data_IF_793213618114
#
_entry.id   IF_793213618114
#
_cell.length_a   1.000
_cell.length_b   1.000
_cell.length_c   1.000
_cell.angle_alpha   90.00
_cell.angle_beta   90.00
_cell.angle_gamma   90.00
#
_symmetry.space_group_name_H-M   'P 1'
#
loop_
_entity.id
_entity.type
_entity.pdbx_description
1 polymer ?
#
# COMPACT_ATOMS: atom_id res chain seq x y z
N UNK A 1 -7.99 -8.66 -16.59
CA UNK A 1 -7.17 -7.51 -16.16
C UNK A 1 -6.73 -7.31 -14.58
N UNK A 2 -7.30 -8.34 -14.09
CA UNK A 2 -6.29 -9.09 -12.73
C UNK A 2 -5.07 -9.56 -13.05
N UNK A 3 -4.72 -10.14 -14.38
CA UNK A 3 -3.36 -10.71 -14.29
C UNK A 3 -1.98 -9.69 -14.82
N UNK A 4 -2.49 -8.04 -15.22
CA UNK A 4 -1.57 -7.70 -16.32
C UNK A 4 -0.86 -6.73 -14.60
N UNK A 5 -1.32 -6.47 -13.41
CA UNK A 5 -1.03 -5.96 -12.21
C UNK A 5 0.36 -6.74 -11.72
N UNK A 6 -0.14 -7.85 -11.50
CA UNK A 6 1.23 -8.99 -10.84
C UNK A 6 2.17 -9.79 -11.83
N UNK A 7 2.46 -9.02 -13.33
CA UNK A 7 3.06 -9.28 -13.99
C UNK A 7 4.21 -8.05 -14.11
N UNK A 8 4.00 -6.89 -14.24
CA UNK A 8 4.48 -5.71 -14.15
C UNK A 8 5.03 -5.25 -12.77
N UNK A 9 4.49 -5.55 -11.76
CA UNK A 9 5.04 -5.41 -10.49
C UNK A 9 6.31 -5.84 -10.55
N UNK A 10 6.34 -7.12 -11.07
CA UNK A 10 7.40 -8.69 -10.50
C UNK A 10 8.80 -8.34 -11.04
N UNK A 11 8.83 -7.39 -11.97
CA UNK A 11 10.39 -6.91 -12.72
C UNK A 11 10.90 -5.56 -11.64
N UNK A 12 10.80 -5.18 -10.46
CA UNK A 12 10.92 -4.23 -9.89
C UNK A 12 11.45 -4.54 -8.48
N UNK A 13 11.35 -5.62 -8.21
CA UNK A 13 11.60 -6.03 -6.96
C UNK A 13 12.35 -6.90 -6.28
N UNK A 14 13.77 -7.32 -7.56
CA UNK A 14 14.73 -8.59 -7.74
C UNK A 14 15.66 -7.93 -6.92
N UNK A 15 16.17 -7.23 -5.90
CA UNK A 15 16.90 -6.62 -4.83
C UNK A 15 16.27 -6.39 -3.43
N UNK A 16 16.13 -6.70 -2.17
CA UNK A 16 16.21 -6.32 -1.22
C UNK A 16 16.19 -7.35 -0.45
N UNK A 17 17.22 -8.22 0.54
CA UNK A 17 17.37 -8.63 1.69
C UNK A 17 17.89 -8.50 3.30
N UNK A 18 17.32 -7.63 4.00
CA UNK A 18 18.45 -7.82 4.98
C UNK A 18 16.95 -7.13 6.25
N UNK A 19 16.86 -8.26 7.61
CA UNK A 19 16.18 -7.37 8.65
C UNK A 19 17.01 -6.04 9.61
N UNK A 20 15.91 -5.24 10.09
CA UNK A 20 16.43 -4.44 10.82
C UNK A 20 15.82 -4.71 11.96
N UNK A 21 16.68 -4.36 12.64
CA UNK A 21 16.61 -4.16 14.22
C UNK A 21 16.04 -3.18 14.93
N UNK A 22 15.66 -2.86 15.81
CA UNK A 22 14.78 -1.66 16.22
C UNK A 22 15.34 -0.83 17.42
N UNK A 23 15.80 0.48 17.24
CA UNK A 23 16.89 1.23 18.08
C UNK A 23 15.29 2.18 18.53
N UNK A 24 15.53 2.48 19.97
CA UNK A 24 14.63 3.07 20.72
C UNK A 24 14.89 4.80 20.60
N UNK A 25 13.88 5.95 20.14
CA UNK A 25 14.23 7.03 20.25
C UNK A 25 13.63 7.72 18.83
N UNK A 26 13.04 6.79 18.01
CA UNK A 26 12.40 7.57 17.25
C UNK A 26 10.73 7.91 17.15
N UNK A 27 9.78 8.77 16.73
CA UNK A 27 8.66 9.31 17.26
C UNK A 27 7.99 8.05 16.39
N UNK A 28 7.17 7.48 17.14
CA UNK A 28 6.17 6.17 16.61
C UNK A 28 5.74 5.92 15.21
N UNK A 29 6.25 5.65 14.17
CA UNK A 29 6.18 5.42 12.60
C UNK A 29 4.82 5.60 12.50
N UNK A 30 3.88 6.38 11.77
CA UNK A 30 2.60 6.21 11.95
C UNK A 30 2.47 4.79 11.04
N UNK A 31 1.22 4.70 11.98
CA UNK A 31 0.17 3.49 11.76
C UNK A 31 -0.14 3.16 10.10
N UNK A 32 -0.39 2.25 9.67
CA UNK A 32 -1.16 2.49 8.43
C UNK A 32 -1.48 0.93 8.32
N UNK A 33 -3.07 1.05 7.69
CA UNK A 33 -3.28 -0.36 7.58
C UNK A 33 -3.03 -0.75 5.77
N UNK A 34 -2.82 -1.44 5.31
CA UNK A 34 -2.84 -2.01 4.13
C UNK A 34 -4.44 -3.22 4.01
N UNK A 35 -5.18 -3.05 3.04
CA UNK A 35 -6.23 -4.21 2.78
C UNK A 35 -6.42 -4.07 1.71
N UNK A 36 -5.85 -5.47 0.77
CA UNK A 36 -5.46 -5.83 -0.25
C UNK A 36 -6.01 -7.39 -0.02
N UNK A 37 -6.39 -7.98 -1.30
CA UNK A 37 -7.45 -9.28 -0.14
C UNK A 37 -6.31 -10.21 -1.47
N UNK A 38 -5.62 -9.45 -2.84
CA UNK A 38 -4.58 -9.91 -3.26
C UNK A 38 -3.49 -9.86 -2.46
N UNK A 39 -3.25 -11.31 -1.96
CA UNK A 39 -1.85 -11.56 -0.65
C UNK A 39 -0.36 -10.92 -1.35
N UNK A 40 -0.56 -10.93 -2.58
CA UNK A 40 1.38 -10.64 -2.86
C UNK A 40 1.26 -9.13 -3.42
N UNK A 41 -0.14 -8.57 -3.46
CA UNK A 41 -0.28 -6.71 -3.93
C UNK A 41 -0.31 -6.47 -2.18
N UNK A 42 -0.70 -6.71 -1.48
CA UNK A 42 -0.87 -6.24 -0.19
C UNK A 42 0.67 -6.33 0.31
N UNK A 43 1.60 -7.53 0.27
CA UNK A 43 2.95 -8.01 0.78
C UNK A 43 3.66 -7.18 0.13
N UNK A 44 3.43 -6.60 -1.06
CA UNK A 44 4.46 -5.56 -2.14
C UNK A 44 3.78 -4.18 -1.26
N UNK A 45 2.91 -3.88 -1.05
CA UNK A 45 2.56 -2.20 -0.56
C UNK A 45 3.35 -2.59 0.62
N UNK A 46 3.12 -3.46 1.66
CA UNK A 46 3.37 -3.67 2.69
C UNK A 46 4.99 -2.84 2.96
N UNK A 47 5.82 -4.13 2.26
CA UNK A 47 7.04 -4.24 2.15
C UNK A 47 7.56 -2.24 1.58
N UNK A 48 6.75 -1.98 0.50
CA UNK A 48 7.58 -0.39 0.36
C UNK A 48 7.19 0.80 1.06
N UNK A 49 6.23 0.11 2.18
CA UNK A 49 5.75 1.08 3.29
C UNK A 49 6.99 1.07 4.35
N UNK A 50 6.92 -0.10 4.64
CA UNK A 50 7.97 -0.74 5.82
C UNK A 50 9.19 -0.57 5.77
N UNK A 51 9.48 -0.37 4.37
CA UNK A 51 11.13 0.19 3.90
C UNK A 51 10.98 1.69 3.87
N UNK A 52 9.83 2.37 4.44
CA UNK A 52 9.97 3.74 3.91
C UNK A 52 10.21 4.36 5.37
N UNK A 53 9.84 3.51 6.62
CA UNK A 53 9.66 3.95 8.33
C UNK A 53 8.15 3.89 8.41
N UNK A 54 7.03 2.91 8.09
CA UNK A 54 5.86 3.47 7.97
C UNK A 54 5.51 2.30 9.28
N UNK A 55 4.73 1.68 10.27
CA UNK A 55 4.14 0.82 10.82
C UNK A 55 3.49 0.30 9.97
N UNK A 56 3.01 -1.07 9.73
CA UNK A 56 2.35 -1.26 8.25
C UNK A 56 1.72 -2.34 8.83
N UNK A 57 0.09 -2.59 9.01
CA UNK A 57 -0.51 -3.99 8.99
C UNK A 57 -1.18 -4.37 8.20
N UNK A 58 -0.76 -5.13 7.36
CA UNK A 58 -1.77 -6.21 6.52
C UNK A 58 -2.85 -7.09 6.58
N UNK A 59 -4.04 -6.70 6.28
CA UNK A 59 -5.09 -7.49 6.39
C UNK A 59 -5.56 -8.16 5.03
N UNK A 60 -6.03 -9.27 4.91
CA UNK A 60 -6.19 -9.61 3.74
C UNK A 60 -8.32 -10.09 3.33
N UNK A 61 -8.85 -10.17 4.53
CA UNK A 61 -10.25 -10.27 4.59
C UNK A 61 -11.13 -9.54 5.15
N UNK A 62 -12.21 -8.89 5.01
CA UNK A 62 -13.13 -8.35 5.41
C UNK A 62 -13.48 -8.13 7.13
N UNK A 63 -13.59 -9.37 7.89
CA UNK A 63 -13.10 -9.51 9.16
C UNK A 63 -12.30 -9.05 9.67
N UNK A 64 -10.87 -9.24 9.01
CA UNK A 64 -9.66 -8.81 9.73
C UNK A 64 -9.44 -7.21 9.35
N UNK A 65 -10.22 -6.92 8.48
CA UNK A 65 -10.12 -5.16 8.16
C UNK A 65 -10.73 -4.46 9.26
N UNK A 66 -12.48 -4.64 9.65
CA UNK A 66 -13.36 -4.85 10.72
C UNK A 66 -12.47 -4.64 12.40
N UNK A 67 -11.84 -5.98 12.19
CA UNK A 67 -11.14 -5.58 13.52
C UNK A 67 -10.10 -4.67 14.12
N UNK A 68 -9.48 -4.71 12.86
CA UNK A 68 -8.45 -4.33 12.82
C UNK A 68 -8.62 -2.26 13.01
N UNK A 69 -9.77 -1.91 12.63
CA UNK A 69 -10.86 -0.50 12.51
C UNK A 69 -10.88 -0.68 13.52
N UNK A 70 -11.77 -1.88 14.60
CA UNK A 70 -12.23 -1.55 15.74
C UNK A 70 -11.24 -1.25 16.98
N UNK A 71 -10.13 -1.75 16.20
CA UNK A 71 -8.80 -1.59 17.51
C UNK A 71 -8.36 -0.18 17.45
N UNK A 72 -8.73 0.83 16.31
CA UNK A 72 -8.23 2.22 16.14
C UNK A 72 -6.61 2.13 15.58
N UNK A 73 -5.55 0.86 15.16
CA UNK A 73 -4.54 0.66 14.76
C UNK A 73 -4.00 1.05 13.32
N UNK A 74 -4.44 2.35 12.97
CA UNK A 74 -3.94 3.00 11.86
C UNK A 74 -4.89 4.49 11.41
N UNK A 75 -4.31 5.03 10.78
CA UNK A 75 -4.45 6.46 10.81
C UNK A 75 -4.57 6.96 9.37
N UNK A 76 -4.31 5.87 8.44
CA UNK A 76 -4.71 5.59 6.97
C UNK A 76 -4.53 4.08 6.36
N UNK A 77 -5.40 4.02 5.16
CA UNK A 77 -5.82 2.48 4.89
C UNK A 77 -5.67 2.96 3.18
N UNK A 78 -4.37 1.73 2.89
CA UNK A 78 -4.02 1.44 1.33
C UNK A 78 -4.92 0.70 1.35
N UNK A 79 -5.76 0.74 -0.32
CA UNK A 79 -6.80 -0.42 -0.91
C UNK A 79 -6.14 -0.50 -2.01
N UNK A 80 -7.06 -0.60 -2.79
CA UNK A 80 -7.58 -0.87 -4.71
C UNK A 80 -8.65 -0.55 -4.68
N UNK A 81 -8.75 0.42 -5.89
CA UNK A 81 -10.12 0.55 -6.46
C UNK A 81 -11.49 -0.05 -6.26
N UNK A 82 -11.68 -1.58 -6.69
CA UNK A 82 -12.75 -2.05 -6.25
C UNK A 82 -12.86 -2.65 -4.76
N UNK A 83 -12.08 -2.12 -3.81
CA UNK A 83 -12.30 -2.18 -2.56
C UNK A 83 -12.40 -0.90 -1.96
N UNK A 84 -12.48 0.24 -2.40
CA UNK A 84 -12.42 1.46 -1.53
C UNK A 84 -14.14 1.72 -0.91
N UNK A 85 -15.08 1.47 -1.66
CA UNK A 85 -16.75 1.29 -1.01
C UNK A 85 -16.66 0.65 -0.13
N UNK A 86 -16.13 -0.78 0.06
CA UNK A 86 -16.29 -1.37 1.16
C UNK A 86 -15.42 -0.82 2.70
N UNK A 87 -14.38 -0.15 2.10
CA UNK A 87 -13.67 0.56 3.29
C UNK A 87 -14.14 1.67 3.75
N UNK A 88 -14.96 2.49 2.98
CA UNK A 88 -15.97 3.69 3.05
C UNK A 88 -17.06 3.30 3.58
N UNK A 89 -17.33 2.32 3.66
CA UNK A 89 -18.68 1.77 4.64
C UNK A 89 -18.09 1.34 6.18
N UNK A 90 -17.17 1.07 6.38
CA UNK A 90 -16.67 0.63 7.77
C UNK A 90 -15.75 1.91 8.29
N UNK A 91 -15.03 3.06 7.53
CA UNK A 91 -14.25 3.83 8.22
C UNK A 91 -14.60 5.07 7.72
N UNK A 92 -14.65 6.21 8.18
CA UNK A 92 -14.27 8.06 7.72
C UNK A 92 -12.85 7.76 7.25
N UNK A 93 -11.93 7.19 7.94
CA UNK A 93 -10.53 7.28 8.06
C UNK A 93 -9.83 7.43 6.56
N UNK A 94 -8.58 8.24 6.24
CA UNK A 94 -8.02 8.28 5.01
C UNK A 94 -8.15 7.11 4.34
N UNK A 95 -8.25 7.49 3.09
CA UNK A 95 -7.96 6.03 2.22
C UNK A 95 -7.06 6.30 0.98
N UNK A 96 -6.22 5.66 0.82
CA UNK A 96 -5.30 5.51 -0.26
C UNK A 96 -5.75 4.74 -1.12
N UNK A 97 -5.51 4.84 -2.30
CA UNK A 97 -6.07 4.36 -3.48
C UNK A 97 -4.56 3.59 -4.53
N UNK A 98 -4.00 2.24 -4.14
CA UNK A 98 -2.59 2.15 -4.54
C UNK A 98 -2.74 2.01 -6.29
N UNK A 99 -3.67 2.25 -6.88
CA UNK A 99 -3.97 2.22 -8.33
C UNK A 99 -3.64 3.12 -8.77
N UNK A 100 -3.90 4.45 -7.94
CA UNK A 100 -3.75 5.86 -8.97
C UNK A 100 -2.40 6.74 -9.20
N UNK A 101 -1.53 5.24 -8.32
CA UNK A 101 -0.15 5.53 -8.65
C UNK A 101 0.95 4.89 -9.50
N UNK A 102 -0.07 3.94 -10.67
CA UNK A 102 0.23 3.35 -11.58
C UNK A 102 -0.08 3.65 -12.54
N UNK A 103 1.18 4.67 -13.54
CA UNK A 103 1.31 5.34 -14.70
C UNK A 103 0.92 4.62 -16.06
N UNK A 104 0.50 4.79 -16.58
CA UNK A 104 0.04 4.40 -18.46
C UNK A 104 1.71 4.36 -18.29
N UNK A 105 2.09 3.24 -19.58
CA UNK A 105 3.37 3.72 -20.16
C UNK A 105 2.83 4.42 -21.27
N UNK A 106 3.04 5.59 -21.71
CA UNK A 106 2.50 6.26 -23.04
C UNK A 106 3.62 5.98 -24.34
N UNK A 107 5.16 5.50 -23.97
CA UNK A 107 5.06 5.69 -25.32
C UNK A 107 5.74 4.60 -25.80
N UNK A 108 4.42 3.69 -25.50
CA UNK A 108 5.04 2.08 -26.15
C UNK A 108 4.34 1.78 -28.18
N UNK A 109 4.90 2.47 -29.02
CA UNK A 109 4.68 1.83 -30.28
C UNK A 109 5.44 0.07 -30.09
N UNK A 110 5.27 -0.97 -29.16
CA UNK A 110 6.16 -2.34 -28.95
C UNK A 110 5.27 -2.81 -27.62
N UNK A 111 4.80 -4.00 -28.10
CA UNK A 111 3.54 -4.73 -27.44
C UNK A 111 3.69 -5.00 -25.64
N UNK A 112 5.10 -5.04 -25.26
CA UNK A 112 5.38 -5.83 -24.30
C UNK A 112 5.63 -5.03 -23.16
N UNK A 113 5.98 -4.16 -22.44
CA UNK A 113 6.36 -3.20 -21.39
C UNK A 113 5.59 -2.35 -20.74
N UNK A 114 6.12 -2.30 -19.35
CA UNK A 114 5.31 -2.32 -17.60
C UNK A 114 4.85 -1.30 -17.55
N UNK A 115 3.47 -1.41 -16.57
CA UNK A 115 3.19 0.02 -15.93
C UNK A 115 4.01 0.49 -14.84
N UNK A 116 4.26 1.79 -14.93
CA UNK A 116 5.70 2.49 -13.65
C UNK A 116 4.35 2.57 -12.96
N UNK A 117 5.05 2.30 -11.65
CA UNK A 117 4.85 2.71 -9.85
C UNK A 117 5.07 3.66 -9.66
N UNK A 118 4.45 5.27 -9.48
CA UNK A 118 5.05 6.02 -8.70
C UNK A 118 5.04 6.28 -7.10
N UNK A 119 6.41 5.26 -6.61
CA UNK A 119 6.71 4.77 -5.58
C UNK A 119 6.70 6.40 -4.81
N UNK A 120 7.08 7.70 -4.84
CA UNK A 120 7.61 8.54 -4.51
C UNK A 120 6.15 9.45 -4.01
N UNK A 121 5.21 9.56 -5.39
CA UNK A 121 4.49 9.88 -4.98
C UNK A 121 3.20 9.34 -4.56
N UNK A 122 3.29 7.83 -4.40
CA UNK A 122 2.57 7.03 -3.31
C UNK A 122 3.23 7.56 -1.60
N UNK A 123 4.47 7.15 -1.50
CA UNK A 123 4.58 7.11 -0.48
C UNK A 123 4.53 9.04 0.37
N UNK A 124 4.68 10.24 -0.30
CA UNK A 124 4.37 11.15 -0.44
C UNK A 124 2.35 11.36 0.00
N UNK A 125 2.00 10.92 -0.41
CA UNK A 125 -0.04 10.72 -0.09
C UNK A 125 0.29 10.32 0.98
N UNK A 126 0.72 8.96 1.57
CA UNK A 126 0.60 8.01 2.59
C UNK A 126 1.13 8.69 4.02
N UNK A 127 2.61 9.60 3.90
CA UNK A 127 3.00 10.40 4.85
C UNK A 127 1.56 11.81 5.33
N UNK A 128 1.27 12.81 4.23
CA UNK A 128 0.60 14.04 4.12
C UNK A 128 -0.86 13.13 4.80
N UNK A 129 -1.35 12.07 4.59
CA UNK A 129 -2.85 12.17 5.34
C UNK A 129 -2.44 11.09 6.90
N UNK A 130 -1.37 10.62 7.22
CA UNK A 130 -0.84 10.26 8.75
C UNK A 130 -0.56 11.23 9.48
N UNK A 131 0.41 12.71 8.91
CA UNK A 131 0.22 13.65 9.86
C UNK A 131 -1.36 14.77 9.61
N UNK A 132 -2.34 14.09 9.02
CA UNK A 132 -3.14 14.99 9.14
C UNK A 132 -3.81 14.72 10.79
N UNK A 133 -3.37 15.80 11.51
CA UNK A 133 -3.63 15.73 13.15
C UNK A 133 -5.10 17.06 12.66
#
# INVERSE_FOLDING_TARGET
MKRLFEKKFLLCQVRLNKRNEMIPGENPAPPVLVYIPDQRGSHLAGEVLRTTGFDVRSVGTMPELKLALELLLCKVIVTITSKIGEVRTLSSLPVVNIQAFVLPNIDAASSEQAALFDRAAFLERVRTLADQR
#
